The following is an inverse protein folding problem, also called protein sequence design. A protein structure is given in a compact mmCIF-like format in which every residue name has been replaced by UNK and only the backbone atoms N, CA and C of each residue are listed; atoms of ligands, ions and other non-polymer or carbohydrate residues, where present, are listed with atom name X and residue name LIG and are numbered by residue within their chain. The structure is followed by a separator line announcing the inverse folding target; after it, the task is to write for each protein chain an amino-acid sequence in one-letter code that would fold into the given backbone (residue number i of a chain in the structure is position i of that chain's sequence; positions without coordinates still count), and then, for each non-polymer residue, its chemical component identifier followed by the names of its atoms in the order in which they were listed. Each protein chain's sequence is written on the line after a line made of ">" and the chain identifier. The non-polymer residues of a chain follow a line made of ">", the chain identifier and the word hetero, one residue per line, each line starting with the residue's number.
data_IF_058182939883
#
_entry.id   IF_058182939883
#
_cell.length_a   1.000
_cell.length_b   1.000
_cell.length_c   1.000
_cell.angle_alpha   90.00
_cell.angle_beta   90.00
_cell.angle_gamma   90.00
#
_symmetry.space_group_name_H-M   'P 1'
#
loop_
_entity.id
_entity.type
_entity.pdbx_description
1 polymer ?
#
# COMPACT_ATOMS: atom_id res chain seq x y z
N UNK A 1 -1.14 -14.58 -3.00
CA UNK A 1 -1.98 -13.28 -3.56
C UNK A 1 -0.34 -12.25 -4.00
N UNK A 2 -0.63 -11.65 -5.20
CA UNK A 2 0.13 -10.64 -5.76
C UNK A 2 0.29 -9.38 -4.92
N UNK A 3 1.18 -8.85 -5.08
CA UNK A 3 1.47 -7.47 -3.72
C UNK A 3 2.44 -6.96 -4.17
N UNK A 4 2.17 -5.34 -4.29
CA UNK A 4 2.90 -4.06 -4.72
C UNK A 4 3.23 -3.24 -3.60
N UNK A 5 4.31 -3.67 -3.20
CA UNK A 5 4.81 -2.60 -1.65
C UNK A 5 5.66 -1.30 -2.64
N UNK A 6 5.06 -0.22 -2.04
CA UNK A 6 5.62 0.87 -3.10
C UNK A 6 5.95 1.92 -1.67
N UNK A 7 7.41 2.33 -1.44
CA UNK A 7 7.86 3.34 -1.09
C UNK A 7 9.34 3.77 -1.33
N UNK A 8 9.86 5.02 -1.07
CA UNK A 8 11.00 5.62 -1.71
C UNK A 8 12.28 4.93 -0.85
N UNK A 9 12.32 4.40 -0.02
CA UNK A 9 12.86 3.85 0.97
C UNK A 9 13.14 2.03 1.14
N UNK A 10 14.37 1.45 0.93
CA UNK A 10 14.49 0.23 0.71
C UNK A 10 14.52 -0.22 2.00
N UNK A 11 14.51 0.13 2.90
CA UNK A 11 14.77 -0.28 4.46
C UNK A 11 13.14 -0.44 4.26
N UNK A 12 12.69 0.73 4.50
CA UNK A 12 11.54 0.85 4.93
C UNK A 12 10.47 -0.27 3.89
N UNK A 13 10.77 -0.80 2.82
CA UNK A 13 10.04 -1.29 1.83
C UNK A 13 10.48 -2.99 2.55
N UNK A 14 11.86 -3.40 3.11
CA UNK A 14 11.97 -4.36 3.62
C UNK A 14 12.06 -4.68 4.47
N UNK A 15 11.23 -3.63 5.71
CA UNK A 15 10.71 -3.53 7.36
C UNK A 15 9.25 -4.36 6.70
N UNK A 16 7.97 -3.72 5.79
CA UNK A 16 6.90 -3.91 5.34
C UNK A 16 6.91 -5.23 5.20
N UNK A 17 7.42 -5.46 4.24
CA UNK A 17 7.94 -7.00 3.55
C UNK A 17 8.16 -7.59 4.94
N UNK A 18 8.98 -7.89 5.90
CA UNK A 18 9.21 -9.16 6.67
C UNK A 18 7.67 -8.57 7.73
N UNK A 19 7.13 -7.24 7.98
CA UNK A 19 6.18 -7.22 8.32
C UNK A 19 4.78 -8.76 8.43
N UNK A 20 5.04 -8.44 6.82
CA UNK A 20 3.99 -8.88 6.60
C UNK A 20 3.77 -11.08 6.31
N UNK A 21 5.62 -11.16 6.41
CA UNK A 21 5.39 -12.24 6.69
C UNK A 21 5.35 -13.07 8.52
N UNK A 22 5.84 -12.06 9.18
CA UNK A 22 5.46 -11.99 10.77
C UNK A 22 3.95 -12.52 11.28
N UNK A 23 3.34 -11.42 10.19
CA UNK A 23 1.94 -11.41 10.17
C UNK A 23 0.92 -12.50 9.39
N UNK A 24 1.85 -13.72 8.87
CA UNK A 24 0.98 -14.44 8.29
C UNK A 24 1.09 -14.90 7.03
N UNK A 25 1.73 -13.52 6.70
CA UNK A 25 1.28 -13.75 5.09
C UNK A 25 2.41 -13.98 4.28
N UNK A 26 3.47 -14.99 4.31
CA UNK A 26 4.89 -15.13 4.38
C UNK A 26 4.47 -16.09 2.80
N UNK A 27 3.43 -16.42 1.95
CA UNK A 27 3.38 -17.57 0.77
C UNK A 27 3.01 -15.98 -0.08
N UNK A 28 2.36 -14.72 0.18
CA UNK A 28 2.70 -13.54 -0.69
C UNK A 28 3.34 -13.71 -1.76
N UNK A 29 3.59 -13.21 -3.21
CA UNK A 29 4.29 -12.82 -4.22
C UNK A 29 4.23 -11.33 -4.01
N UNK A 30 6.08 -10.52 -3.15
CA UNK A 30 5.81 -9.35 -3.15
C UNK A 30 6.70 -8.66 -4.56
N UNK A 31 6.21 -7.87 -5.02
CA UNK A 31 7.18 -6.58 -5.67
C UNK A 31 7.53 -5.49 -5.29
N UNK A 32 8.59 -4.68 -5.37
CA UNK A 32 8.47 -3.60 -4.81
C UNK A 32 8.86 -2.54 -5.69
N UNK A 33 7.90 -1.31 -5.17
CA UNK A 33 8.23 0.03 -6.03
C UNK A 33 8.75 1.09 -5.40
N UNK A 34 9.37 1.49 -6.66
CA UNK A 34 10.55 3.10 -5.56
C UNK A 34 9.62 4.15 -5.48
N UNK A 35 8.84 4.57 -5.97
CA UNK A 35 8.15 6.13 -6.36
C UNK A 35 6.24 5.27 -6.83
N UNK A 36 5.87 6.28 -6.81
CA UNK A 36 4.25 6.23 -6.80
C UNK A 36 4.15 6.22 -8.75
N UNK A 37 4.81 6.83 -9.35
CA UNK A 37 4.64 6.43 -11.59
C UNK A 37 4.99 5.12 -11.39
N UNK A 38 6.01 4.56 -10.71
CA UNK A 38 6.86 2.88 -10.94
C UNK A 38 5.34 2.09 -10.33
N UNK A 39 5.36 2.06 -9.30
CA UNK A 39 4.17 1.38 -8.56
C UNK A 39 2.42 1.72 -9.49
N UNK A 40 2.27 2.77 -10.02
CA UNK A 40 0.96 2.86 -10.89
C UNK A 40 1.23 1.98 -12.02
N UNK A 41 2.41 2.36 -12.49
CA UNK A 41 2.79 1.22 -14.05
C UNK A 41 2.73 0.19 -13.68
N UNK A 42 3.34 -0.56 -12.97
CA UNK A 42 3.27 -1.68 -12.19
C UNK A 42 1.89 -1.94 -12.17
N UNK A 43 1.51 -1.74 -11.10
CA UNK A 43 -0.50 -1.82 -11.06
C UNK A 43 -1.22 -2.07 -12.28
N UNK A 44 -1.36 -1.35 -13.11
CA UNK A 44 -1.80 -1.47 -14.30
C UNK A 44 -1.44 -2.66 -14.98
N UNK A 45 -0.17 -2.99 -15.19
CA UNK A 45 0.17 -3.49 -15.77
C UNK A 45 0.24 -5.10 -15.28
N UNK A 46 0.33 -5.47 -14.06
CA UNK A 46 0.18 -6.63 -13.20
C UNK A 46 -1.10 -7.24 -12.83
N UNK A 47 -2.10 -6.30 -12.35
CA UNK A 47 -3.21 -6.22 -11.99
C UNK A 47 -2.96 -6.75 -10.40
N UNK A 48 -2.34 -6.33 -9.91
CA UNK A 48 -1.85 -7.34 -8.32
C UNK A 48 -3.34 -7.05 -7.40
N UNK A 49 -3.45 -8.26 -6.68
CA UNK A 49 -3.98 -8.29 -5.97
C UNK A 49 -4.12 -7.26 -4.37
N UNK A 50 -3.48 -6.12 -4.42
CA UNK A 50 -3.17 -5.57 -2.65
C UNK A 50 -1.81 -4.46 -3.82
N UNK A 51 -2.38 -3.04 -3.10
CA UNK A 51 -0.97 -2.11 -3.41
C UNK A 51 -1.25 -1.69 -2.18
N UNK A 52 0.19 -1.97 -1.13
CA UNK A 52 0.39 -1.08 0.12
C UNK A 52 1.57 -0.14 -0.31
N UNK A 53 1.18 1.20 -0.34
CA UNK A 53 1.89 2.24 -0.40
C UNK A 53 1.93 3.85 0.48
N UNK A 54 3.37 3.79 0.84
CA UNK A 54 3.61 5.20 1.70
C UNK A 54 2.96 6.40 0.80
N UNK A 55 2.77 7.07 1.53
CA UNK A 55 1.80 8.82 1.35
C UNK A 55 3.27 9.63 0.86
N UNK A 56 4.39 9.71 1.26
CA UNK A 56 5.45 10.66 0.74
C UNK A 56 6.15 9.82 0.05
N UNK A 57 6.20 10.08 -1.53
CA UNK A 57 7.20 9.35 -2.71
C UNK A 57 7.34 10.49 -3.50
N UNK A 58 8.79 10.38 -3.84
CA UNK A 58 9.22 10.95 -5.06
C UNK A 58 8.19 11.15 -6.40
N UNK A 59 8.61 11.78 -7.62
CA UNK A 59 7.64 11.25 -8.50
C UNK A 59 6.53 11.73 -8.76
N UNK A 60 5.54 10.87 -7.68
CA UNK A 60 3.97 10.69 -7.45
C UNK A 60 3.49 10.61 -6.30
N UNK A 61 3.40 11.00 -5.14
CA UNK A 61 2.55 10.74 -4.31
C UNK A 61 1.31 9.30 -3.95
N UNK A 62 1.67 8.48 -2.94
CA UNK A 62 0.47 7.69 -2.45
C UNK A 62 -1.24 7.92 -3.14
N UNK A 63 -1.55 9.42 -2.79
CA UNK A 63 -2.73 9.66 -3.03
C UNK A 63 -2.79 9.96 -4.73
N UNK A 64 -1.57 10.44 -5.05
CA UNK A 64 -2.17 10.58 -6.26
C UNK A 64 -1.78 9.86 -7.27
N UNK A 65 -0.85 8.10 -6.77
CA UNK A 65 -1.01 7.12 -7.26
C UNK A 65 -2.42 6.39 -7.28
N UNK A 66 -3.20 6.49 -6.07
CA UNK A 66 -4.81 5.82 -6.17
C UNK A 66 -5.34 6.74 -6.95
N UNK A 67 -5.50 7.85 -6.66
CA UNK A 67 -6.36 8.83 -7.67
C UNK A 67 -5.47 8.74 -9.60
N UNK A 68 -4.81 7.85 -10.00
CA UNK A 68 -4.23 7.43 -11.21
C UNK A 68 -5.03 6.49 -11.60
N UNK A 69 -5.14 5.56 -10.29
CA UNK A 69 -5.76 3.72 -10.48
C UNK A 69 -6.98 4.13 -10.66
N UNK A 70 -7.76 5.11 -10.25
CA UNK A 70 -9.10 5.30 -9.81
C UNK A 70 -9.80 6.09 -11.54
N UNK A 71 -8.35 6.72 -11.83
CA UNK A 71 -8.73 7.91 -13.35
C UNK A 71 -8.64 7.05 -14.43
N UNK A 72 -7.70 5.55 -14.19
CA UNK A 72 -7.23 4.40 -15.20
C UNK A 72 -8.70 3.58 -15.14
N UNK A 73 -9.54 3.69 -14.54
CA UNK A 73 -10.69 2.48 -13.76
C UNK A 73 -10.00 1.34 -13.46
N UNK A 74 -8.91 1.24 -12.33
CA UNK A 74 -8.71 -0.04 -12.11
C UNK A 74 -9.36 -0.49 -10.95
N UNK A 75 -9.53 -1.54 -10.46
CA UNK A 75 -10.36 -2.45 -9.26
C UNK A 75 -9.38 -2.46 -8.33
N UNK A 76 -7.74 -2.30 -8.57
CA UNK A 76 -6.56 -2.80 -7.78
C UNK A 76 -6.77 -2.39 -6.40
N UNK A 77 -7.28 -3.05 -5.28
CA UNK A 77 -7.11 -2.57 -4.33
C UNK A 77 -5.81 -1.51 -3.55
N UNK A 78 -5.60 -0.63 -2.69
CA UNK A 78 -4.76 -0.01 -2.29
C UNK A 78 -4.86 0.99 -0.77
N UNK A 79 -3.60 0.25 0.09
CA UNK A 79 -3.74 0.75 1.39
C UNK A 79 -2.84 1.24 1.83
N UNK A 80 -2.77 2.31 2.67
CA UNK A 80 -1.82 3.09 2.75
C UNK A 80 -0.83 2.43 3.85
N UNK A 81 0.67 2.32 4.26
CA UNK A 81 1.38 2.33 5.35
C UNK A 81 2.32 3.11 5.19
N UNK A 82 2.17 4.71 6.17
CA UNK A 82 2.76 5.80 6.53
C UNK A 82 3.08 6.16 7.54
N UNK A 83 3.78 7.16 7.67
CA UNK A 83 4.10 7.86 9.10
C UNK A 83 3.67 9.23 9.17
N UNK A 84 2.45 9.81 7.88
CA UNK A 84 1.46 10.30 7.80
C UNK A 84 -0.04 9.98 8.41
N UNK A 85 -0.30 10.12 9.37
CA UNK A 85 -1.65 9.30 10.04
C UNK A 85 -2.49 10.33 10.59
N UNK A 86 -2.54 11.63 10.29
CA UNK A 86 -3.71 12.84 10.36
C UNK A 86 -5.15 12.31 10.47
N UNK A 87 -5.95 13.04 11.07
CA UNK A 87 -7.43 12.30 10.89
C UNK A 87 -7.90 12.86 9.27
N UNK A 88 -7.24 13.91 8.54
CA UNK A 88 -7.58 14.69 7.97
C UNK A 88 -6.86 13.64 6.31
N UNK A 89 -5.51 13.30 6.75
CA UNK A 89 -5.18 12.46 5.62
C UNK A 89 -6.16 11.19 5.49
N UNK A 90 -6.28 10.49 6.90
CA UNK A 90 -7.37 9.41 6.93
C UNK A 90 -8.83 9.62 6.29
N UNK A 91 -9.12 10.58 6.47
CA UNK A 91 -10.41 10.80 5.78
C UNK A 91 -10.59 11.03 4.40
N UNK A 92 -9.14 11.39 3.89
CA UNK A 92 -9.15 11.91 2.34
C UNK A 92 -8.81 10.44 1.76
N UNK A 93 -8.00 9.86 2.48
CA UNK A 93 -7.58 8.36 1.78
C UNK A 93 -9.01 7.33 1.71
N UNK A 94 -9.54 7.43 2.41
CA UNK A 94 -10.90 7.15 2.48
C UNK A 94 -11.48 7.26 1.27
N UNK A 95 -11.88 8.81 1.54
CA UNK A 95 -12.70 9.16 0.13
C UNK A 95 -12.12 9.05 -1.19
N UNK A 96 -11.15 8.84 -1.20
CA UNK A 96 -10.78 8.81 -2.23
C UNK A 96 -10.74 6.88 -2.91
N UNK A 97 -10.99 6.40 -1.79
CA UNK A 97 -11.20 4.83 -1.68
C UNK A 97 -10.38 3.79 -1.36
N UNK A 98 -8.93 4.14 -0.81
CA UNK A 98 -8.14 3.34 0.10
C UNK A 98 -8.75 2.53 0.81
N UNK A 99 -8.00 1.37 0.87
CA UNK A 99 -8.88 0.40 2.04
C UNK A 99 -8.68 0.46 3.46
N UNK A 100 -7.76 1.21 3.60
CA UNK A 100 -7.16 1.45 5.16
C UNK A 100 -5.55 2.14 5.25
N UNK A 101 -5.37 3.00 6.39
CA UNK A 101 -4.00 3.86 6.37
C UNK A 101 -3.92 2.75 7.86
N UNK A 102 -2.58 1.83 7.34
CA UNK A 102 -1.43 1.94 9.00
C UNK A 102 -0.43 2.69 9.27
N UNK A 103 -0.37 3.20 10.32
CA UNK A 103 0.36 4.79 10.56
C UNK A 103 1.88 3.55 11.00
N UNK A 104 2.52 4.64 10.61
CA UNK A 104 4.21 3.67 11.44
C UNK A 104 4.42 4.26 12.67
N UNK A 105 5.25 4.26 13.85
CA UNK A 105 5.75 2.28 13.26
C UNK A 105 4.64 1.52 13.74
N UNK A 106 4.05 0.52 13.20
CA UNK A 106 3.65 -0.96 13.52
C UNK A 106 3.83 -2.14 13.75
N UNK A 107 2.85 -2.94 13.91
CA UNK A 107 3.34 -4.24 14.71
C UNK A 107 2.90 -5.51 13.42
N UNK A 108 2.84 -6.70 13.31
CA UNK A 108 2.72 -7.59 12.43
C UNK A 108 0.72 -8.14 13.16
N UNK A 109 0.83 -7.78 14.14
CA UNK A 109 -0.60 -7.68 14.77
C UNK A 109 -1.66 -6.67 14.33
N UNK A 110 -1.13 -5.39 14.29
CA UNK A 110 -1.79 -4.12 13.46
C UNK A 110 -1.77 -4.28 11.57
N UNK A 111 -1.17 -5.24 11.38
CA UNK A 111 -1.04 -5.67 9.71
C UNK A 111 -2.39 -6.83 9.69
N UNK A 112 -2.19 -7.51 10.53
CA UNK A 112 -3.50 -8.90 10.25
C UNK A 112 -4.70 -8.19 10.65
N UNK A 113 -4.69 -7.26 12.06
CA UNK A 113 -6.10 -6.85 12.61
C UNK A 113 -6.68 -5.74 11.34
N UNK A 114 -5.83 -5.62 10.53
CA UNK A 114 -6.06 -4.55 9.73
C UNK A 114 -6.56 -5.29 8.19
N UNK A 115 -5.93 -5.87 8.06
CA UNK A 115 -5.34 -6.84 6.28
C UNK A 115 -6.58 -7.16 6.49
N UNK A 116 -6.55 -8.63 7.04
CA UNK A 116 -7.57 -10.35 7.24
C UNK A 116 -8.80 -9.66 6.89
N UNK A 117 -9.61 -8.09 7.45
CA UNK A 117 -10.93 -8.12 7.54
C UNK A 117 -11.22 -8.34 5.66
N UNK A 118 -10.41 -8.14 4.73
CA UNK A 118 -10.63 -7.59 3.38
C UNK A 118 -10.24 -8.56 2.22
N UNK A 119 -9.70 -9.35 3.06
CA UNK A 119 -8.91 -11.11 2.70
C UNK A 119 -10.50 -11.99 2.65
N UNK A 120 -11.43 -11.51 3.33
CA UNK A 120 -12.61 -12.70 3.98
C UNK A 120 -13.26 -12.79 2.67
#
# INVERSE_FOLDING_TARGET
>A
MRVIVADDSKVMRQIVIRTLRQAGYGDWVVTEATNGAEALEMALAQQPDLVLSDWNMPEMTGIELLRGLNAAGSDVPLGFVTSEGSPQMRELAESEGALFLIAKPFTPDAFRTTIDPFLA
#
